data_IF_449469745475
#
_entry.id   IF_449469745475
#
_cell.length_a   1.000
_cell.length_b   1.000
_cell.length_c   1.000
_cell.angle_alpha   90.00
_cell.angle_beta   90.00
_cell.angle_gamma   90.00
#
_symmetry.space_group_name_H-M   'P 1'
#
loop_
_entity.id
_entity.type
_entity.pdbx_description
1 polymer ?
#
# COMPACT_ATOMS: atom_id res chain seq x y z
N UNK A 1 15.86 -17.11 18.69
CA UNK A 1 15.57 -17.37 16.86
C UNK A 1 14.63 -16.63 16.24
N UNK A 2 15.78 -16.37 15.49
CA UNK A 2 15.54 -15.30 14.42
C UNK A 2 14.63 -16.13 13.32
N UNK A 3 13.44 -15.68 13.23
CA UNK A 3 12.53 -16.84 11.83
C UNK A 3 12.29 -15.21 10.96
N UNK A 4 12.29 -16.37 9.41
CA UNK A 4 11.35 -14.79 8.75
C UNK A 4 10.60 -15.19 7.77
N UNK A 5 9.69 -14.31 7.89
CA UNK A 5 8.27 -14.29 7.29
C UNK A 5 7.82 -13.71 5.91
N UNK A 6 7.28 -14.39 4.98
CA UNK A 6 7.21 -13.63 3.96
C UNK A 6 5.92 -13.37 3.16
N UNK A 7 5.52 -12.46 2.88
CA UNK A 7 4.01 -12.26 2.44
C UNK A 7 3.81 -12.51 0.74
N UNK A 8 2.74 -12.18 0.10
CA UNK A 8 2.79 -12.35 -1.09
C UNK A 8 1.28 -11.46 -2.08
N UNK A 9 0.88 -10.72 -2.07
CA UNK A 9 0.16 -9.26 -2.42
C UNK A 9 0.02 -9.37 -3.61
N UNK A 10 -0.98 -9.30 -5.09
CA UNK A 10 -1.30 -8.89 -6.12
C UNK A 10 -1.37 -7.33 -5.71
N UNK A 11 -1.36 -6.86 -6.82
CA UNK A 11 -0.91 -5.04 -6.77
C UNK A 11 -2.53 -4.63 -7.37
N UNK A 12 -3.07 -5.42 -8.02
CA UNK A 12 -4.40 -4.66 -8.81
C UNK A 12 -5.18 -5.06 -7.54
N UNK A 13 -5.23 -6.67 -6.84
CA UNK A 13 -6.40 -6.48 -5.46
C UNK A 13 -5.94 -5.26 -4.42
N UNK A 14 -4.98 -5.16 -4.18
CA UNK A 14 -4.17 -3.90 -3.29
C UNK A 14 -5.51 -2.66 -4.05
N UNK A 15 -4.87 -2.24 -5.16
CA UNK A 15 -5.52 -1.28 -6.39
C UNK A 15 -6.95 -1.14 -5.87
N UNK A 16 -8.04 -2.32 -6.22
CA UNK A 16 -9.24 -2.59 -5.94
C UNK A 16 -9.64 -1.97 -4.67
N UNK A 17 -8.96 -2.75 -3.67
CA UNK A 17 -9.33 -2.71 -2.07
C UNK A 17 -9.23 -0.81 -1.63
N UNK A 18 -8.46 -0.07 -2.45
CA UNK A 18 -8.21 1.18 -2.23
C UNK A 18 -9.26 2.13 -2.98
N UNK A 19 -9.17 1.59 -3.99
CA UNK A 19 -10.66 2.44 -4.78
C UNK A 19 -11.85 2.19 -3.89
N UNK A 20 -12.40 0.98 -3.71
CA UNK A 20 -13.31 0.33 -2.84
C UNK A 20 -13.80 0.90 -1.48
N UNK A 21 -12.60 0.85 -0.87
CA UNK A 21 -12.54 1.84 0.36
C UNK A 21 -11.21 3.09 0.70
N UNK A 22 -11.57 4.23 0.14
CA UNK A 22 -10.92 5.63 0.35
C UNK A 22 -9.96 5.57 1.59
N UNK A 23 -10.26 5.16 2.83
CA UNK A 23 -9.74 5.21 3.94
C UNK A 23 -8.86 3.97 4.75
N UNK A 24 -8.60 3.35 3.54
CA UNK A 24 -8.08 2.36 4.25
C UNK A 24 -6.63 2.47 3.49
N UNK A 25 -6.03 3.60 2.50
CA UNK A 25 -4.76 4.52 2.61
C UNK A 25 -4.45 4.69 3.49
N UNK A 26 -5.18 5.26 4.25
CA UNK A 26 -4.81 6.62 5.92
C UNK A 26 -4.58 5.06 7.17
N UNK A 27 -5.08 4.16 6.46
CA UNK A 27 -5.29 2.71 7.80
C UNK A 27 -3.84 2.40 7.56
N UNK A 28 -3.23 2.08 6.75
CA UNK A 28 -2.05 1.02 5.93
C UNK A 28 -0.83 1.82 6.56
N UNK A 29 -0.81 3.30 6.00
CA UNK A 29 0.38 3.97 5.46
C UNK A 29 0.12 5.23 6.55
N UNK A 30 1.51 5.79 6.98
CA UNK A 30 1.72 6.74 7.94
C UNK A 30 1.51 8.07 6.42
N UNK A 31 1.29 9.11 7.17
CA UNK A 31 1.65 10.43 6.43
C UNK A 31 2.67 10.91 5.21
N UNK A 32 3.81 10.14 5.90
CA UNK A 32 4.61 10.40 5.14
C UNK A 32 5.11 9.10 4.11
N UNK A 33 4.54 8.32 3.97
CA UNK A 33 4.37 7.36 3.13
C UNK A 33 3.44 7.72 2.13
N UNK A 34 1.97 8.11 2.23
CA UNK A 34 1.23 8.61 1.52
C UNK A 34 1.60 9.96 0.79
N UNK A 35 2.32 10.97 1.21
CA UNK A 35 2.94 11.85 0.51
C UNK A 35 4.38 11.29 -0.49
N UNK A 36 4.98 10.54 0.43
CA UNK A 36 6.21 10.15 -0.54
C UNK A 36 5.38 9.08 -1.83
N UNK A 37 4.16 8.23 -1.92
CA UNK A 37 3.92 7.61 -3.17
C UNK A 37 2.99 8.62 -3.92
N UNK A 38 2.25 9.69 -3.28
CA UNK A 38 1.40 10.69 -3.87
C UNK A 38 2.53 11.31 -5.43
N UNK A 39 3.88 11.50 -4.81
CA UNK A 39 4.72 12.15 -6.08
C UNK A 39 5.55 10.98 -7.14
N UNK A 40 4.29 9.63 -7.49
CA UNK A 40 5.20 8.77 -8.07
C UNK A 40 3.62 8.30 -9.55
N UNK A 41 4.13 7.63 -10.44
CA UNK A 41 3.55 7.48 -11.89
C UNK A 41 2.34 6.59 -11.28
N UNK A 42 2.86 5.69 -10.88
CA UNK A 42 2.07 4.58 -10.10
C UNK A 42 2.16 4.59 -8.58
N UNK A 43 1.39 5.09 -8.03
CA UNK A 43 1.91 4.85 -6.30
C UNK A 43 1.61 3.42 -5.69
N UNK A 44 1.07 2.85 -6.26
CA UNK A 44 0.52 1.37 -6.02
C UNK A 44 1.69 -0.37 -6.18
N UNK A 45 2.35 0.71 -6.90
CA UNK A 45 3.94 0.33 -7.45
C UNK A 45 5.30 0.25 -6.78
N UNK A 46 4.80 1.35 -5.42
CA UNK A 46 6.19 1.48 -5.24
C UNK A 46 6.02 1.20 -3.58
#
# INVERSE_FOLDING_TARGET
MTGVGLDLLEIDRLERALERRPLLAERLFTAAERDYAAGKARPAMH
#
